data_IF_642273028801
#
_entry.id   IF_642273028801
#
_cell.length_a   1.000
_cell.length_b   1.000
_cell.length_c   1.000
_cell.angle_alpha   90.00
_cell.angle_beta   90.00
_cell.angle_gamma   90.00
#
_symmetry.space_group_name_H-M   'P 1'
#
loop_
_entity.id
_entity.type
_entity.pdbx_description
1 polymer ?
#
# COMPACT_ATOMS: atom_id res chain seq x y z
N UNK A 1 -52.64 25.50 33.60
CA UNK A 1 -51.70 26.20 32.87
C UNK A 1 -51.70 25.18 31.27
N UNK A 2 -52.59 25.24 30.50
CA UNK A 2 -52.80 24.54 29.41
C UNK A 2 -52.11 25.37 27.65
N UNK A 3 -50.77 25.63 27.56
CA UNK A 3 -50.24 25.99 26.59
C UNK A 3 -49.05 25.60 25.77
N UNK A 4 -48.63 24.11 25.92
CA UNK A 4 -47.10 23.37 25.81
C UNK A 4 -47.93 22.60 24.56
N UNK A 5 -49.19 22.42 24.67
CA UNK A 5 -49.72 20.73 23.46
C UNK A 5 -49.64 21.18 22.04
N UNK A 6 -49.99 22.41 21.47
CA UNK A 6 -50.32 23.01 20.61
C UNK A 6 -49.54 22.93 19.39
N UNK A 7 -47.82 23.32 19.48
CA UNK A 7 -46.92 23.53 18.69
C UNK A 7 -46.33 22.09 17.70
N UNK A 8 -46.12 21.12 18.51
CA UNK A 8 -45.73 20.42 18.51
C UNK A 8 -46.62 19.46 17.34
N UNK A 9 -47.95 19.03 17.28
CA UNK A 9 -48.77 18.34 16.33
C UNK A 9 -48.04 18.93 14.72
N UNK A 10 -48.28 20.05 14.56
CA UNK A 10 -48.26 20.66 13.03
C UNK A 10 -46.96 21.12 12.65
N UNK A 11 -45.88 20.86 13.29
CA UNK A 11 -44.42 20.15 12.17
C UNK A 11 -43.99 19.43 12.47
N UNK A 12 -44.28 17.88 12.77
CA UNK A 12 -44.87 16.57 12.79
C UNK A 12 -45.74 16.25 11.49
N UNK A 13 -46.39 17.00 11.09
CA UNK A 13 -47.16 16.46 9.82
C UNK A 13 -46.23 16.99 8.35
N UNK A 14 -45.92 18.03 8.45
CA UNK A 14 -45.30 18.68 7.39
C UNK A 14 -43.50 17.74 7.59
N UNK A 15 -43.13 18.03 8.34
CA UNK A 15 -41.76 17.75 8.77
C UNK A 15 -41.25 15.51 8.20
N UNK A 16 -42.27 14.90 8.42
CA UNK A 16 -42.33 13.90 7.76
C UNK A 16 -42.56 13.36 6.81
N UNK A 17 -43.33 14.23 5.76
CA UNK A 17 -43.35 14.54 4.27
C UNK A 17 -41.82 14.59 3.60
N UNK A 18 -41.21 15.62 3.74
CA UNK A 18 -40.16 16.29 3.36
C UNK A 18 -38.55 15.79 4.03
N UNK A 19 -39.08 14.41 5.29
CA UNK A 19 -37.64 13.75 5.49
C UNK A 19 -37.30 13.05 4.57
N UNK A 20 -37.92 11.71 4.05
CA UNK A 20 -37.25 10.85 3.26
C UNK A 20 -37.24 11.45 2.15
N UNK A 21 -37.35 12.69 1.22
CA UNK A 21 -36.34 12.96 0.28
C UNK A 21 -35.38 13.78 0.32
N UNK A 22 -34.95 14.02 1.96
CA UNK A 22 -34.11 15.41 2.74
C UNK A 22 -33.51 14.33 3.02
N UNK A 23 -33.46 13.07 3.17
CA UNK A 23 -32.38 11.85 3.93
C UNK A 23 -31.58 11.51 2.32
N UNK A 24 -32.57 11.10 1.34
CA UNK A 24 -31.99 10.52 0.24
C UNK A 24 -31.48 11.62 -0.31
N UNK A 25 -31.44 13.10 -0.53
CA UNK A 25 -30.50 13.70 -1.00
C UNK A 25 -29.06 13.92 -0.46
N UNK A 26 -29.62 13.56 1.14
CA UNK A 26 -28.56 13.76 1.53
C UNK A 26 -27.49 11.96 1.34
N UNK A 27 -27.97 10.95 0.62
CA UNK A 27 -27.65 9.85 0.54
C UNK A 27 -26.59 10.05 -0.78
N UNK A 28 -27.46 11.05 -1.69
CA UNK A 28 -26.85 10.81 -3.46
C UNK A 28 -26.02 12.12 -2.72
N UNK A 29 -26.13 13.32 -2.00
CA UNK A 29 -24.80 14.25 -2.06
C UNK A 29 -23.59 13.76 -1.50
N UNK A 30 -23.54 12.32 -0.42
CA UNK A 30 -22.93 11.47 -0.21
C UNK A 30 -22.26 10.83 -0.63
N UNK A 31 -22.87 10.07 -1.99
CA UNK A 31 -22.46 9.37 -3.19
C UNK A 31 -21.44 9.96 -4.21
N UNK A 32 -22.22 11.19 -4.91
CA UNK A 32 -21.54 11.67 -5.19
C UNK A 32 -20.44 12.67 -5.04
N UNK A 33 -20.22 12.93 -3.57
CA UNK A 33 -18.49 13.17 -2.81
C UNK A 33 -17.92 11.96 -3.30
N UNK A 34 -18.35 10.57 -2.87
CA UNK A 34 -17.36 9.56 -2.39
C UNK A 34 -17.14 9.13 -4.14
N UNK A 35 -17.99 9.33 -5.53
CA UNK A 35 -17.67 9.49 -6.70
C UNK A 35 -16.56 10.36 -7.31
N UNK A 36 -16.67 11.89 -6.36
CA UNK A 36 -15.45 12.56 -6.79
C UNK A 36 -14.48 12.75 -6.33
N UNK A 37 -14.41 11.92 -4.79
CA UNK A 37 -12.96 11.35 -3.99
C UNK A 37 -12.50 10.21 -4.75
N UNK A 38 -13.11 9.88 -5.51
CA UNK A 38 -12.72 8.60 -6.44
C UNK A 38 -11.88 8.98 -7.47
N UNK A 39 -12.46 10.05 -8.41
CA UNK A 39 -12.00 10.56 -9.53
C UNK A 39 -10.70 11.38 -9.23
N UNK A 40 -10.84 11.76 -7.66
CA UNK A 40 -9.62 12.63 -7.88
C UNK A 40 -8.63 12.10 -7.23
N UNK A 41 -8.19 10.60 -6.43
CA UNK A 41 -7.46 10.07 -6.54
C UNK A 41 -6.45 9.67 -7.51
N UNK A 42 -7.18 9.66 -8.91
CA UNK A 42 -6.91 9.04 -9.89
C UNK A 42 -5.82 10.06 -10.53
N UNK A 43 -6.41 11.35 -10.16
CA UNK A 43 -5.81 12.55 -10.92
C UNK A 43 -4.62 13.01 -10.00
N UNK A 44 -3.32 12.63 -9.94
CA UNK A 44 -2.03 12.64 -8.89
C UNK A 44 -1.47 14.07 -9.18
N UNK A 45 -2.33 15.12 -10.04
CA UNK A 45 -1.62 16.41 -9.96
C UNK A 45 -2.68 17.69 -8.89
N UNK A 46 -3.38 16.94 -8.00
CA UNK A 46 -4.37 17.95 -7.27
C UNK A 46 -3.65 18.10 -5.85
N UNK A 47 -3.92 19.58 -5.58
CA UNK A 47 -3.65 20.42 -4.28
C UNK A 47 -4.52 19.71 -3.10
N UNK A 48 -3.30 19.40 -2.00
CA UNK A 48 -3.78 18.64 -0.62
C UNK A 48 -4.87 19.05 0.02
N UNK A 49 -5.07 20.21 0.04
CA UNK A 49 -5.82 21.01 0.66
C UNK A 49 -7.39 20.96 0.13
N UNK A 50 -7.43 20.53 -1.32
CA UNK A 50 -8.84 19.93 -1.29
C UNK A 50 -9.22 18.81 -1.17
N UNK A 51 -8.22 17.72 -1.06
CA UNK A 51 -8.86 16.72 -0.55
C UNK A 51 -9.03 17.03 0.82
N UNK A 52 -8.29 17.22 2.01
CA UNK A 52 -8.87 17.79 3.48
C UNK A 52 -10.11 17.78 3.37
N UNK A 53 -10.49 18.92 2.49
CA UNK A 53 -11.99 19.50 2.54
C UNK A 53 -13.30 18.92 2.07
N UNK A 54 -12.80 18.17 1.38
CA UNK A 54 -13.87 17.01 0.38
C UNK A 54 -13.78 15.77 1.46
N UNK A 55 -12.77 15.39 2.21
CA UNK A 55 -12.74 14.09 3.60
C UNK A 55 -13.55 14.84 4.41
N UNK A 56 -13.25 16.31 4.54
CA UNK A 56 -13.86 16.85 5.95
C UNK A 56 -15.39 16.78 5.66
N UNK A 57 -16.12 17.45 4.15
CA UNK A 57 -17.46 17.40 4.09
C UNK A 57 -18.17 16.02 3.92
N UNK A 58 -16.98 15.06 3.30
CA UNK A 58 -17.72 13.63 3.41
C UNK A 58 -18.06 13.44 5.28
N UNK A 59 -16.81 13.68 5.65
CA UNK A 59 -17.76 13.47 7.16
C UNK A 59 -18.58 13.83 7.93
N UNK A 60 -18.66 15.17 7.34
CA UNK A 60 -19.82 16.34 8.24
C UNK A 60 -20.86 15.37 7.58
N UNK A 61 -21.36 15.15 6.22
CA UNK A 61 -22.17 14.48 5.60
C UNK A 61 -22.53 13.35 6.45
N UNK A 62 -21.81 12.41 6.56
CA UNK A 62 -22.04 11.64 7.31
C UNK A 62 -22.86 11.50 8.88
N UNK A 63 -22.11 12.74 9.57
CA UNK A 63 -22.50 12.75 11.02
C UNK A 63 -23.75 13.38 10.86
N UNK A 64 -24.52 13.87 9.94
CA UNK A 64 -25.43 14.74 9.98
C UNK A 64 -26.59 13.65 9.47
N UNK A 65 -25.74 12.58 8.87
CA UNK A 65 -26.97 11.71 8.16
C UNK A 65 -26.86 10.82 9.37
N UNK A 66 -26.00 10.30 10.01
CA UNK A 66 -26.32 9.70 11.62
C UNK A 66 -27.30 10.36 12.81
N UNK A 67 -27.22 11.47 12.58
CA UNK A 67 -27.66 12.48 13.53
C UNK A 67 -29.27 12.31 13.24
N UNK A 68 -29.29 12.17 12.04
CA UNK A 68 -30.89 12.08 11.53
C UNK A 68 -31.54 10.71 12.12
N UNK A 69 -30.48 9.76 11.39
CA UNK A 69 -30.95 7.97 11.67
C UNK A 69 -31.23 8.20 13.35
N UNK A 70 -30.01 8.90 14.28
CA UNK A 70 -30.55 8.75 15.62
C UNK A 70 -31.91 8.89 16.19
N UNK A 71 -32.10 10.44 15.58
CA UNK A 71 -33.61 10.97 15.78
C UNK A 71 -34.71 10.10 15.65
N UNK A 72 -34.72 9.25 14.70
CA UNK A 72 -35.58 8.82 14.06
C UNK A 72 -35.52 7.47 15.30
N UNK A 73 -34.93 6.85 15.54
CA UNK A 73 -34.84 5.93 16.69
C UNK A 73 -35.33 6.15 17.79
N UNK A 74 -34.41 7.13 18.14
CA UNK A 74 -35.15 8.11 19.53
C UNK A 74 -36.62 8.29 19.89
N UNK A 75 -37.04 8.80 18.84
CA UNK A 75 -38.53 9.34 18.43
C UNK A 75 -39.67 8.26 18.27
N UNK A 76 -38.93 6.24 17.60
CA UNK A 76 -39.59 5.06 17.13
C UNK A 76 -39.56 4.69 18.28
N UNK A 77 -38.32 4.76 19.60
CA UNK A 77 -38.48 4.41 21.28
C UNK A 77 -39.51 5.32 21.83
N UNK A 78 -39.71 6.57 21.54
CA UNK A 78 -40.32 7.30 22.27
C UNK A 78 -42.24 6.88 22.35
N UNK A 79 -41.82 7.10 21.04
CA UNK A 79 -43.80 6.60 20.33
C UNK A 79 -43.93 5.17 20.69
N UNK A 80 -43.16 4.05 20.68
CA UNK A 80 -43.51 2.77 21.23
C UNK A 80 -44.03 2.91 22.78
N UNK A 81 -43.23 3.63 23.41
CA UNK A 81 -43.11 3.91 25.55
C UNK A 81 -44.56 4.74 25.26
N UNK A 82 -45.15 5.56 24.47
CA UNK A 82 -46.36 6.49 24.36
C UNK A 82 -47.31 5.61 24.24
N UNK A 83 -47.01 4.44 23.96
CA UNK A 83 -48.37 3.43 23.55
C UNK A 83 -49.43 3.94 21.98
N UNK A 84 -48.46 4.81 21.36
CA UNK A 84 -49.30 5.53 19.69
C UNK A 84 -49.87 4.31 19.12
N UNK A 85 -51.29 4.02 18.75
CA UNK A 85 -51.23 3.18 17.85
C UNK A 85 -50.56 3.29 16.21
N UNK A 86 -50.29 2.14 16.03
CA UNK A 86 -49.56 2.05 14.92
C UNK A 86 -47.82 1.64 15.27
N UNK A 87 -47.60 2.86 16.39
CA UNK A 87 -45.84 2.32 16.76
C UNK A 87 -45.38 0.87 16.85
N UNK A 88 -46.39 0.15 17.66
CA UNK A 88 -45.93 -0.96 18.07
C UNK A 88 -45.58 -2.15 16.51
N UNK A 89 -46.41 -1.98 15.23
CA UNK A 89 -46.18 -2.34 14.57
C UNK A 89 -45.49 -2.39 13.70
N UNK A 90 -44.90 -0.56 13.14
CA UNK A 90 -43.63 -0.72 12.62
C UNK A 90 -42.37 -0.63 13.18
N UNK A 91 -42.23 -0.46 14.77
CA UNK A 91 -41.00 -1.29 15.49
C UNK A 91 -41.10 -2.46 15.68
N UNK A 92 -41.85 -3.81 15.35
CA UNK A 92 -41.49 -5.03 15.22
C UNK A 92 -41.18 -5.36 14.12
N UNK A 93 -42.00 -4.58 12.78
CA UNK A 93 -41.24 -4.75 11.20
C UNK A 93 -39.94 -4.31 11.43
N UNK A 94 -39.51 -3.04 11.73
CA UNK A 94 -37.63 -2.78 12.00
C UNK A 94 -37.09 -3.50 13.40
N UNK A 95 -37.53 -3.95 13.86
CA UNK A 95 -36.47 -5.12 14.76
C UNK A 95 -36.37 -6.32 13.71
N UNK A 96 -37.44 -7.22 13.41
CA UNK A 96 -37.38 -8.63 12.64
C UNK A 96 -36.52 -7.81 11.49
N UNK A 97 -36.68 -7.00 10.66
CA UNK A 97 -35.73 -6.64 9.64
C UNK A 97 -34.32 -6.57 9.98
N UNK A 98 -34.01 -5.54 11.12
CA UNK A 98 -32.84 -5.59 11.07
C UNK A 98 -32.18 -6.83 11.90
N UNK A 99 -32.64 -7.75 12.38
CA UNK A 99 -32.27 -8.67 13.06
C UNK A 99 -32.37 -10.35 11.96
N UNK A 100 -32.93 -10.01 10.71
CA UNK A 100 -32.47 -10.90 9.62
C UNK A 100 -31.48 -10.71 8.55
N UNK A 101 -31.34 -9.27 8.57
CA UNK A 101 -30.69 -8.33 7.81
C UNK A 101 -29.10 -8.50 8.53
N UNK A 102 -29.37 -8.12 9.77
CA UNK A 102 -27.69 -8.08 10.61
C UNK A 102 -26.93 -9.49 10.72
N UNK A 103 -27.84 -10.51 10.70
CA UNK A 103 -27.54 -12.15 10.39
C UNK A 103 -26.23 -12.14 9.74
N UNK A 104 -26.52 -12.21 8.44
CA UNK A 104 -25.61 -12.33 6.97
C UNK A 104 -24.16 -11.48 6.90
N UNK A 105 -24.99 -9.89 7.69
CA UNK A 105 -23.81 -8.85 7.65
C UNK A 105 -22.73 -9.51 8.57
N UNK A 106 -22.67 -10.05 9.83
CA UNK A 106 -22.18 -10.07 10.49
C UNK A 106 -21.23 -11.58 10.24
N UNK A 107 -22.21 -12.36 9.70
CA UNK A 107 -20.98 -13.72 9.07
C UNK A 107 -20.31 -12.98 8.14
N UNK A 108 -20.36 -12.39 6.88
CA UNK A 108 -19.57 -11.64 6.10
C UNK A 108 -18.55 -11.05 6.98
N UNK A 109 -19.11 -9.94 7.66
CA UNK A 109 -17.59 -9.15 8.85
C UNK A 109 -16.77 -10.27 9.39
N UNK A 110 -17.17 -11.11 10.01
CA UNK A 110 -16.48 -12.03 10.53
C UNK A 110 -15.50 -13.01 9.99
N UNK A 111 -15.78 -13.31 8.79
CA UNK A 111 -15.02 -14.24 7.47
C UNK A 111 -14.36 -13.10 7.15
N UNK A 112 -14.23 -12.07 6.59
CA UNK A 112 -13.38 -11.06 6.25
C UNK A 112 -12.83 -10.77 7.03
N UNK A 113 -13.01 -10.17 8.36
CA UNK A 113 -12.11 -9.81 9.46
C UNK A 113 -10.89 -11.38 9.42
N UNK A 114 -11.50 -12.47 9.75
CA UNK A 114 -10.64 -13.50 9.76
C UNK A 114 -9.56 -14.39 8.79
N UNK A 115 -10.53 -13.76 7.64
CA UNK A 115 -9.39 -13.80 6.18
C UNK A 115 -8.41 -12.85 6.39
N UNK A 116 -8.70 -11.69 6.69
CA UNK A 116 -7.70 -10.24 6.67
C UNK A 116 -6.41 -10.98 7.36
N UNK A 117 -6.80 -11.57 8.64
CA UNK A 117 -5.97 -12.13 9.62
C UNK A 117 -4.94 -13.15 9.51
N UNK A 118 -6.08 -14.31 8.63
CA UNK A 118 -5.44 -15.24 8.70
C UNK A 118 -4.88 -15.52 7.00
N UNK A 119 -5.41 -14.72 6.21
CA UNK A 119 -5.43 -14.35 5.09
C UNK A 119 -3.51 -14.00 4.59
N UNK A 120 -4.04 -13.02 5.62
CA UNK A 120 -2.21 -12.24 5.51
C UNK A 120 -1.06 -12.76 6.03
N UNK A 121 -1.05 -13.92 7.31
CA UNK A 121 -0.29 -14.56 7.45
C UNK A 121 0.04 -15.99 6.39
N UNK A 122 -0.88 -16.19 6.21
CA UNK A 122 -0.70 -17.80 4.85
C UNK A 122 -0.14 -17.63 3.74
N UNK A 123 -0.42 -16.46 3.25
CA UNK A 123 -0.37 -15.99 1.51
C UNK A 123 0.83 -15.19 1.44
N UNK A 124 1.36 -14.65 2.64
CA UNK A 124 2.42 -13.55 2.70
C UNK A 124 3.95 -14.49 2.63
N UNK A 125 3.49 -15.23 4.10
CA UNK A 125 4.82 -16.22 4.86
C UNK A 125 5.76 -16.88 3.63
N UNK A 126 4.23 -17.92 2.64
CA UNK A 126 4.98 -19.03 2.43
C UNK A 126 5.76 -18.14 0.66
N UNK A 127 5.16 -17.19 0.54
CA UNK A 127 5.46 -16.70 -0.86
C UNK A 127 6.76 -15.92 -0.69
N UNK A 128 6.87 -14.75 0.03
CA UNK A 128 8.15 -13.98 0.60
C UNK A 128 9.05 -14.95 0.56
N UNK A 129 8.87 -16.03 2.06
CA UNK A 129 10.22 -16.76 2.14
C UNK A 129 11.15 -17.71 1.04
N UNK A 130 10.08 -18.33 0.20
CA UNK A 130 10.76 -18.79 -1.52
C UNK A 130 11.48 -17.51 -2.20
N UNK A 131 10.51 -16.31 -1.97
CA UNK A 131 10.83 -15.47 -3.35
C UNK A 131 12.53 -14.94 -2.93
N UNK A 132 12.63 -14.90 -1.25
CA UNK A 132 13.82 -14.39 -0.83
C UNK A 132 14.93 -15.21 -0.96
N UNK A 133 14.55 -16.85 -1.07
CA UNK A 133 15.21 -17.51 -1.18
C UNK A 133 15.92 -18.01 -2.67
N UNK A 134 14.83 -17.83 -3.28
CA UNK A 134 15.30 -17.84 -4.63
C UNK A 134 16.20 -16.48 -5.24
N UNK A 135 15.80 -15.14 -4.97
CA UNK A 135 16.63 -14.25 -5.29
C UNK A 135 18.00 -14.58 -4.57
N UNK A 136 18.46 -14.61 -3.03
CA UNK A 136 19.57 -14.95 -2.46
C UNK A 136 20.37 -16.27 -3.51
N UNK A 137 20.16 -17.37 -3.28
CA UNK A 137 20.08 -18.22 -4.75
C UNK A 137 21.08 -17.74 -6.11
N UNK A 138 19.85 -17.28 -6.49
CA UNK A 138 20.15 -16.13 -7.79
C UNK A 138 21.41 -15.19 -7.59
N UNK A 139 21.30 -14.57 -7.11
CA UNK A 139 23.10 -13.84 -6.48
C UNK A 139 23.97 -14.04 -6.03
N UNK A 140 23.68 -15.35 -5.45
CA UNK A 140 24.86 -16.29 -5.21
C UNK A 140 25.35 -16.71 -6.36
N UNK A 141 24.87 -17.54 -7.59
CA UNK A 141 24.89 -18.15 -8.81
C UNK A 141 25.55 -17.17 -9.67
N UNK A 142 25.02 -15.41 -9.90
CA UNK A 142 25.48 -14.49 -10.54
C UNK A 142 26.98 -14.21 -9.47
N UNK A 143 27.32 -14.16 -8.77
CA UNK A 143 28.66 -13.86 -7.96
C UNK A 143 29.83 -15.24 -8.23
N UNK A 144 29.43 -16.08 -8.53
CA UNK A 144 29.63 -17.70 -9.23
C UNK A 144 30.47 -17.76 -10.41
N UNK A 145 29.26 -16.81 -11.02
CA UNK A 145 29.59 -17.14 -12.21
C UNK A 145 30.54 -16.02 -12.61
N UNK A 146 30.34 -14.98 -11.95
CA UNK A 146 31.65 -13.72 -12.33
C UNK A 146 32.64 -14.36 -12.01
N UNK A 147 33.14 -14.02 -10.62
CA UNK A 147 34.11 -14.87 -9.97
C UNK A 147 34.88 -15.92 -11.08
N UNK A 148 33.87 -17.10 -10.88
CA UNK A 148 35.01 -18.35 -12.53
C UNK A 148 35.46 -17.27 -13.74
N UNK A 149 34.51 -16.62 -14.22
CA UNK A 149 34.93 -15.38 -15.63
C UNK A 149 36.30 -14.89 -15.02
N UNK A 150 36.13 -14.28 -14.11
CA UNK A 150 37.33 -13.17 -13.97
C UNK A 150 38.54 -14.10 -13.42
N UNK A 151 38.45 -15.32 -13.39
CA UNK A 151 39.49 -16.58 -12.97
C UNK A 151 39.89 -16.89 -14.51
N UNK A 152 39.23 -16.98 -15.06
CA UNK A 152 39.42 -17.54 -16.14
C UNK A 152 39.90 -16.54 -17.19
N UNK A 153 39.73 -15.16 -17.52
CA UNK A 153 40.80 -14.00 -17.49
C UNK A 153 41.68 -14.24 -17.06
N UNK A 154 42.38 -14.34 -16.12
CA UNK A 154 43.16 -13.90 -14.92
C UNK A 154 44.11 -15.11 -15.61
N UNK A 155 43.56 -16.07 -15.73
CA UNK A 155 44.19 -17.26 -16.15
C UNK A 155 45.27 -17.23 -17.69
N UNK A 156 43.88 -16.88 -18.60
CA UNK A 156 44.37 -16.59 -19.84
C UNK A 156 45.18 -15.39 -20.05
N UNK A 157 45.22 -14.22 -19.75
CA UNK A 157 46.14 -13.24 -19.20
C UNK A 157 47.70 -13.98 -18.66
N UNK A 158 47.79 -14.53 -17.58
CA UNK A 158 48.59 -15.06 -17.16
C UNK A 158 49.73 -16.07 -17.88
N UNK A 159 48.91 -16.73 -18.96
CA UNK A 159 49.59 -17.18 -20.33
C UNK A 159 50.06 -16.41 -21.37
N UNK A 160 49.05 -14.97 -21.58
CA UNK A 160 49.78 -14.58 -22.38
C UNK A 160 50.98 -13.51 -22.50
N UNK A 161 51.03 -13.51 -20.93
CA UNK A 161 52.20 -12.94 -20.47
C UNK A 161 53.73 -13.59 -20.08
N UNK A 162 53.43 -14.99 -20.21
CA UNK A 162 54.35 -15.93 -19.66
C UNK A 162 55.49 -16.29 -20.94
N UNK A 163 56.09 -15.34 -21.25
CA UNK A 163 57.02 -15.20 -22.21
C UNK A 163 58.02 -13.78 -22.50
N UNK A 164 57.35 -12.81 -21.92
CA UNK A 164 57.60 -11.47 -21.96
C UNK A 164 58.69 -10.93 -20.77
N UNK A 165 59.63 -10.76 -21.49
CA UNK A 165 60.83 -10.47 -20.71
C UNK A 165 61.59 -8.86 -21.07
N UNK A 166 61.82 -8.53 -19.76
CA UNK A 166 62.71 -6.95 -20.11
C UNK A 166 62.42 -6.12 -20.54
N UNK A 167 61.90 -4.97 -19.54
CA UNK A 167 61.79 -3.47 -19.39
C UNK A 167 60.18 -2.91 -20.39
N UNK A 168 59.82 -4.04 -21.11
CA UNK A 168 58.41 -3.68 -22.05
C UNK A 168 57.00 -4.28 -21.08
N UNK A 169 57.25 -5.02 -20.20
CA UNK A 169 56.20 -5.79 -19.37
C UNK A 169 54.86 -4.79 -18.94
N UNK A 170 55.17 -3.77 -18.41
CA UNK A 170 54.47 -2.69 -17.61
C UNK A 170 53.42 -2.14 -19.30
N UNK A 171 53.81 -2.05 -20.53
CA UNK A 171 52.69 -2.13 -21.28
C UNK A 171 51.98 -2.79 -22.05
N UNK A 172 53.04 -4.18 -21.84
CA UNK A 172 51.69 -5.01 -22.25
C UNK A 172 51.05 -5.84 -21.59
N UNK A 173 51.41 -5.60 -19.89
CA UNK A 173 50.73 -5.57 -18.69
C UNK A 173 49.08 -4.56 -18.68
N UNK A 174 49.49 -3.17 -19.49
CA UNK A 174 48.48 -2.38 -19.44
C UNK A 174 47.67 -2.75 -20.54
N UNK A 175 48.46 -3.46 -21.55
CA UNK A 175 47.18 -3.31 -22.82
C UNK A 175 46.07 -4.88 -22.34
N UNK A 176 46.92 -5.85 -21.63
CA UNK A 176 46.05 -7.17 -21.43
C UNK A 176 45.00 -6.14 -20.22
N UNK A 177 45.44 -5.42 -19.43
CA UNK A 177 43.75 -5.26 -18.51
C UNK A 177 43.16 -4.37 -19.41
N UNK A 178 43.44 -3.83 -20.23
CA UNK A 178 42.58 -2.56 -21.28
C UNK A 178 41.17 -4.07 -21.81
N UNK A 179 42.39 -4.57 -22.26
CA UNK A 179 41.59 -5.85 -23.20
C UNK A 179 40.42 -7.05 -22.33
N UNK A 180 40.69 -7.05 -21.05
CA UNK A 180 39.83 -8.04 -20.37
C UNK A 180 38.80 -6.97 -19.08
N UNK A 181 39.66 -5.86 -19.55
CA UNK A 181 37.96 -4.79 -18.84
C UNK A 181 38.42 -4.79 -17.32
N UNK A 182 39.75 -5.15 -16.84
CA UNK A 182 40.27 -5.00 -15.35
C UNK A 182 40.50 -3.98 -15.20
N UNK A 183 39.64 -3.23 -13.66
CA UNK A 183 40.11 -2.26 -13.56
C UNK A 183 41.80 -1.96 -12.69
N UNK A 184 42.63 -3.21 -11.93
CA UNK A 184 43.89 -3.16 -11.83
C UNK A 184 44.71 -4.64 -12.19
N UNK A 185 45.54 -4.76 -12.29
CA UNK A 185 46.50 -6.15 -13.10
C UNK A 185 47.43 -5.83 -12.08
N UNK A 186 48.10 -6.81 -11.57
CA UNK A 186 49.44 -6.47 -10.77
C UNK A 186 50.44 -7.94 -11.17
N UNK A 187 51.79 -8.06 -11.52
CA UNK A 187 52.44 -9.35 -11.93
C UNK A 187 53.02 -9.05 -10.44
N UNK A 188 53.32 -10.55 -9.84
CA UNK A 188 54.34 -10.60 -8.58
C UNK A 188 55.33 -11.63 -8.83
N UNK A 189 56.65 -11.34 -8.95
CA UNK A 189 58.07 -11.62 -9.18
C UNK A 189 58.13 -13.18 -7.75
N UNK A 190 58.84 -14.27 -8.34
CA UNK A 190 59.47 -14.97 -7.26
C UNK A 190 59.73 -14.53 -5.87
N UNK A 191 59.71 -13.60 -5.68
CA UNK A 191 60.19 -13.23 -4.53
C UNK A 191 59.16 -12.10 -3.87
N UNK A 192 57.45 -12.23 -4.31
CA UNK A 192 56.75 -11.54 -3.91
C UNK A 192 56.39 -9.93 -3.98
N UNK A 193 57.93 -9.72 -4.81
CA UNK A 193 57.81 -8.15 -5.48
C UNK A 193 57.08 -8.08 -6.30
N UNK A 194 56.31 -6.70 -6.84
CA UNK A 194 55.99 -6.53 -8.34
C UNK A 194 56.82 -6.07 -8.61
N UNK A 195 56.49 -6.70 -9.84
CA UNK A 195 57.20 -6.83 -11.31
C UNK A 195 57.01 -5.09 -12.26
N UNK A 196 55.86 -5.59 -12.29
CA UNK A 196 54.48 -4.29 -13.26
C UNK A 196 53.25 -4.18 -12.18
N UNK A 197 52.66 -3.17 -12.55
CA UNK A 197 51.47 -2.82 -12.10
C UNK A 197 50.27 -2.02 -13.28
N UNK A 198 49.17 -2.38 -13.49
CA UNK A 198 48.62 -1.17 -14.33
C UNK A 198 47.31 -0.65 -13.95
N UNK A 199 46.80 0.00 -13.41
CA UNK A 199 45.44 0.63 -13.39
C UNK A 199 44.77 1.48 -14.05
N UNK A 200 43.32 1.49 -13.68
CA UNK A 200 42.12 2.53 -14.60
C UNK A 200 42.51 3.52 -13.87
N UNK A 201 42.47 3.90 -12.88
CA UNK A 201 42.80 4.71 -12.06
C UNK A 201 44.57 5.47 -11.52
N UNK A 202 44.43 6.24 -12.33
CA UNK A 202 46.04 7.21 -12.28
C UNK A 202 46.44 7.66 -11.00
N UNK A 203 45.11 8.09 -10.35
CA UNK A 203 45.47 8.81 -8.56
C UNK A 203 45.70 7.93 -8.31
N UNK A 204 45.55 6.72 -7.56
CA UNK A 204 45.95 5.13 -7.32
C UNK A 204 47.10 4.57 -6.93
N UNK A 205 48.02 5.17 -7.71
CA UNK A 205 49.53 4.62 -7.85
C UNK A 205 50.05 5.37 -6.40
N UNK A 206 50.15 5.45 -5.53
CA UNK A 206 50.93 5.71 -4.39
C UNK A 206 52.06 4.69 -3.70
N UNK A 207 52.89 4.93 -3.88
CA UNK A 207 54.58 3.87 -3.46
C UNK A 207 54.12 3.08 -2.05
#
# INVERSE_FOLDING_TARGET
>A
MKFVGSWGQIYTRWIRRLIPPISMMVVVLLLILMYLISESLQRANQPEHLYLSLLGLSALGILFLAAVVLGHIIRLVSNYRRGAPGARLTARLVLTFVGLTSIPVLIVFYFSVSFIQRGIDSWFDVQVEQAMSDALSLSQLAFDGQMRTAMNETMRAATQLKGVSGDLVALDLNAVRRNTGAHEMTIFGSRNLIVASASDDLQAIVP
#
